data_IF_786378750119
#
_entry.id   IF_786378750119
#
_cell.length_a   1.000
_cell.length_b   1.000
_cell.length_c   1.000
_cell.angle_alpha   90.00
_cell.angle_beta   90.00
_cell.angle_gamma   90.00
#
_symmetry.space_group_name_H-M   'P 1'
#
loop_
_entity.id
_entity.type
_entity.pdbx_description
1 polymer ?
#
# COMPACT_ATOMS: atom_id res chain seq x y z
N UNK A 1 1.49 -22.62 -62.05
CA UNK A 1 1.13 -21.96 -63.18
C UNK A 1 1.53 -20.54 -63.06
N UNK A 2 2.59 -19.75 -63.70
CA UNK A 2 2.68 -18.38 -64.22
C UNK A 2 2.69 -17.48 -63.10
N UNK A 3 4.14 -16.92 -62.60
CA UNK A 3 5.57 -16.43 -63.41
C UNK A 3 5.26 -15.13 -62.83
N UNK A 4 6.50 -14.57 -62.62
CA UNK A 4 7.90 -13.35 -63.05
C UNK A 4 7.22 -12.75 -63.68
N UNK A 5 8.10 -11.20 -63.15
CA UNK A 5 8.98 -10.25 -63.50
C UNK A 5 9.86 -9.35 -62.48
N UNK A 6 10.31 -9.76 -63.03
CA UNK A 6 11.60 -8.84 -62.64
C UNK A 6 11.95 -7.22 -63.54
N UNK A 7 12.15 -6.19 -62.45
CA UNK A 7 12.96 -5.15 -63.79
C UNK A 7 13.89 -4.29 -62.78
N UNK A 8 15.07 -4.48 -63.29
CA UNK A 8 16.20 -3.73 -62.57
C UNK A 8 16.61 -2.34 -63.64
N UNK A 9 17.08 -1.47 -63.46
CA UNK A 9 18.13 -0.31 -63.65
C UNK A 9 18.37 0.81 -62.67
N UNK A 10 19.57 0.94 -62.52
CA UNK A 10 20.68 1.26 -62.60
C UNK A 10 20.70 2.68 -63.37
N UNK A 11 21.30 3.49 -62.49
CA UNK A 11 22.55 4.56 -63.14
C UNK A 11 22.69 5.86 -62.23
N UNK A 12 23.57 6.04 -61.08
CA UNK A 12 25.14 6.88 -61.24
C UNK A 12 25.04 8.57 -61.63
N UNK A 13 25.44 9.13 -61.36
CA UNK A 13 26.54 10.05 -61.13
C UNK A 13 26.94 10.77 -60.23
N UNK A 14 28.21 10.93 -59.55
CA UNK A 14 28.95 11.55 -59.11
C UNK A 14 28.88 13.19 -59.31
N UNK A 15 29.11 13.47 -58.16
CA UNK A 15 29.74 14.95 -58.11
C UNK A 15 30.38 14.97 -56.70
N UNK A 16 31.90 15.36 -56.74
CA UNK A 16 32.66 15.65 -55.81
C UNK A 16 32.85 17.07 -56.46
N UNK A 17 32.65 18.10 -54.78
CA UNK A 17 33.05 19.07 -54.46
C UNK A 17 33.85 19.30 -53.20
N UNK A 18 35.49 19.61 -53.52
CA UNK A 18 36.09 19.75 -52.68
C UNK A 18 36.10 21.15 -52.12
N UNK A 19 36.20 21.86 -50.80
CA UNK A 19 36.26 23.05 -50.26
C UNK A 19 37.09 22.98 -49.09
N UNK A 20 37.55 24.00 -48.98
CA UNK A 20 39.06 23.99 -48.61
C UNK A 20 39.19 24.21 -46.69
N UNK A 21 39.78 23.36 -46.27
CA UNK A 21 40.55 23.70 -44.84
C UNK A 21 40.65 24.90 -44.27
N UNK A 22 39.93 25.95 -43.77
CA UNK A 22 40.66 26.92 -43.06
C UNK A 22 40.63 26.78 -41.46
N UNK A 23 41.97 26.48 -40.46
CA UNK A 23 42.41 26.29 -39.24
C UNK A 23 42.12 27.81 -38.80
N UNK A 24 40.78 27.99 -37.88
CA UNK A 24 40.45 28.84 -36.94
C UNK A 24 40.54 28.88 -35.51
N UNK A 25 41.70 28.69 -34.91
CA UNK A 25 41.39 28.41 -33.55
C UNK A 25 40.62 29.43 -33.15
N UNK A 26 39.44 29.25 -32.75
CA UNK A 26 38.44 29.87 -31.73
C UNK A 26 38.03 29.31 -30.71
N UNK A 27 38.64 29.47 -29.16
CA UNK A 27 37.92 28.69 -27.95
C UNK A 27 36.41 29.18 -27.53
N UNK A 28 35.29 28.64 -28.24
CA UNK A 28 33.93 28.81 -28.14
C UNK A 28 33.65 27.36 -26.84
N UNK A 29 33.66 27.85 -26.11
CA UNK A 29 32.64 27.10 -24.82
C UNK A 29 31.96 26.56 -25.80
N UNK A 30 31.61 25.09 -26.38
CA UNK A 30 30.63 24.30 -26.74
C UNK A 30 28.93 24.79 -25.53
N UNK A 31 28.00 25.59 -25.71
CA UNK A 31 27.04 26.21 -25.83
C UNK A 31 26.27 24.51 -25.74
N UNK A 32 26.39 23.91 -24.63
CA UNK A 32 25.40 22.91 -24.26
C UNK A 32 24.03 22.90 -24.68
N UNK A 33 24.16 21.98 -26.18
CA UNK A 33 22.37 22.39 -26.57
C UNK A 33 21.93 21.60 -25.33
N UNK A 34 20.02 22.53 -24.70
CA UNK A 34 19.53 22.06 -24.08
C UNK A 34 19.23 20.39 -24.25
N UNK A 35 19.30 19.48 -23.12
CA UNK A 35 18.96 18.53 -23.27
C UNK A 35 17.58 18.71 -22.90
N UNK A 36 16.73 17.53 -23.26
CA UNK A 36 15.17 17.59 -23.73
C UNK A 36 15.16 17.10 -21.94
N UNK A 37 14.02 16.78 -21.60
CA UNK A 37 13.33 16.29 -20.19
C UNK A 37 14.13 15.28 -19.93
N UNK A 38 14.45 14.89 -18.79
CA UNK A 38 14.82 13.33 -18.44
C UNK A 38 13.61 12.92 -18.51
N UNK A 39 13.24 11.67 -19.38
CA UNK A 39 12.22 10.80 -19.53
C UNK A 39 12.13 9.81 -18.39
N UNK A 40 11.36 9.44 -17.76
CA UNK A 40 11.39 8.47 -16.59
C UNK A 40 9.95 7.79 -16.69
N UNK A 41 9.42 6.72 -16.19
CA UNK A 41 8.70 5.78 -15.99
C UNK A 41 8.17 5.83 -14.81
N UNK A 42 6.99 5.45 -14.89
CA UNK A 42 6.18 5.15 -13.09
C UNK A 42 4.54 4.18 -13.36
N UNK A 43 4.88 3.13 -12.69
CA UNK A 43 3.73 2.65 -12.49
C UNK A 43 3.26 2.49 -10.76
N UNK A 44 2.11 2.32 -10.77
CA UNK A 44 0.98 2.52 -9.65
C UNK A 44 -0.30 1.82 -10.15
N UNK A 45 -0.79 1.09 -9.01
CA UNK A 45 -2.44 0.81 -8.81
C UNK A 45 -2.93 1.71 -8.38
N UNK A 46 -2.53 3.21 -7.55
CA UNK A 46 -2.81 4.04 -6.32
C UNK A 46 -3.74 4.77 -7.49
N UNK A 47 -5.46 5.13 -6.86
CA UNK A 47 -5.95 6.60 -6.46
C UNK A 47 -5.26 7.61 -7.28
N UNK A 48 -5.70 8.09 -8.15
CA UNK A 48 -5.27 9.93 -8.51
C UNK A 48 -3.76 9.83 -8.99
N UNK A 49 -2.43 8.48 -9.23
CA UNK A 49 -1.35 8.69 -9.96
C UNK A 49 -1.47 9.42 -11.18
N UNK A 50 -2.83 8.88 -11.89
CA UNK A 50 -2.52 9.70 -13.22
C UNK A 50 -2.45 11.28 -12.88
N UNK A 51 -3.70 11.28 -12.20
CA UNK A 51 -3.92 13.40 -11.64
C UNK A 51 -2.41 14.21 -11.49
N UNK A 52 -1.80 13.07 -10.42
CA UNK A 52 -0.15 13.44 -10.05
C UNK A 52 0.78 13.07 -10.70
N UNK A 53 0.64 12.55 -12.06
CA UNK A 53 1.65 12.51 -13.64
C UNK A 53 1.36 13.43 -14.59
N UNK A 54 0.30 14.00 -14.46
CA UNK A 54 -0.37 14.79 -15.25
C UNK A 54 0.30 16.42 -14.71
N UNK A 55 -0.13 16.66 -13.42
CA UNK A 55 -0.32 17.89 -12.64
C UNK A 55 1.53 17.98 -12.73
N UNK A 56 2.46 17.07 -12.79
CA UNK A 56 3.90 17.89 -12.11
C UNK A 56 4.40 17.52 -13.97
N UNK A 57 4.05 17.31 -14.48
CA UNK A 57 4.91 17.09 -15.95
C UNK A 57 4.28 18.42 -16.66
N UNK A 58 2.96 19.29 -16.12
CA UNK A 58 2.36 20.73 -16.55
C UNK A 58 2.90 21.88 -15.34
N UNK A 59 3.63 21.15 -14.53
CA UNK A 59 4.52 21.47 -13.53
C UNK A 59 6.48 22.35 -13.80
N UNK A 60 6.71 21.80 -14.72
CA UNK A 60 8.19 21.79 -14.77
C UNK A 60 8.21 20.89 -16.11
N UNK A 61 9.46 21.10 -16.76
CA UNK A 61 10.40 20.94 -17.78
C UNK A 61 11.28 20.03 -17.51
N UNK A 62 12.00 19.05 -16.38
CA UNK A 62 13.19 18.81 -16.48
C UNK A 62 12.92 17.74 -16.28
N UNK A 63 11.76 16.95 -15.89
CA UNK A 63 11.69 15.37 -15.95
C UNK A 63 10.36 15.21 -16.34
N UNK A 64 9.89 14.23 -17.87
CA UNK A 64 9.05 13.95 -17.65
C UNK A 64 8.52 12.61 -17.61
N UNK A 65 7.57 12.01 -17.14
CA UNK A 65 6.90 11.07 -16.44
C UNK A 65 5.48 10.66 -17.25
N UNK A 66 5.85 9.40 -17.17
CA UNK A 66 5.01 8.53 -18.42
C UNK A 66 4.57 7.48 -17.26
N UNK A 67 3.61 7.39 -17.00
CA UNK A 67 2.52 6.75 -16.16
C UNK A 67 1.94 5.16 -16.72
N UNK A 68 1.98 4.43 -16.28
CA UNK A 68 1.38 3.02 -16.23
C UNK A 68 0.48 3.05 -15.04
N UNK A 69 -0.39 2.22 -15.30
CA UNK A 69 -1.76 2.12 -14.24
C UNK A 69 -1.64 0.26 -14.53
N UNK A 70 -1.79 -0.17 -12.74
CA UNK A 70 -1.46 -1.32 -12.73
C UNK A 70 -2.47 -1.69 -11.84
N UNK A 71 -3.28 -2.91 -12.66
CA UNK A 71 -4.82 -2.88 -11.76
C UNK A 71 -4.86 -3.27 -9.75
N UNK A 72 -3.97 -4.57 -9.88
CA UNK A 72 -3.84 -4.35 -8.54
C UNK A 72 -1.92 -4.53 -7.77
N UNK A 73 -2.11 -4.55 -6.62
CA UNK A 73 -0.95 -5.02 -5.64
C UNK A 73 -0.58 -6.12 -6.26
N UNK A 74 -1.33 -7.24 -6.13
CA UNK A 74 -1.20 -8.76 -6.21
C UNK A 74 -0.37 -9.42 -7.37
N UNK A 75 -0.98 -8.29 -8.59
CA UNK A 75 -0.42 -8.56 -9.66
C UNK A 75 0.67 -7.97 -10.30
N UNK A 76 1.06 -6.81 -9.54
CA UNK A 76 2.21 -6.10 -10.08
C UNK A 76 3.44 -6.95 -9.31
N UNK A 77 3.40 -7.54 -7.79
CA UNK A 77 5.20 -7.98 -7.63
C UNK A 77 5.58 -9.21 -8.60
N UNK A 78 4.70 -10.19 -9.13
CA UNK A 78 5.76 -11.12 -10.17
C UNK A 78 5.94 -10.08 -11.28
N UNK A 79 5.15 -9.32 -11.54
CA UNK A 79 5.63 -8.88 -12.92
C UNK A 79 6.87 -7.94 -12.60
N UNK A 80 7.16 -7.07 -11.55
CA UNK A 80 8.07 -6.27 -11.36
C UNK A 80 9.22 -7.60 -10.98
N UNK A 81 9.29 -8.24 -10.71
CA UNK A 81 10.17 -9.26 -10.35
C UNK A 81 10.80 -10.18 -11.60
N UNK A 82 9.81 -10.24 -12.98
CA UNK A 82 10.11 -10.49 -14.03
C UNK A 82 10.77 -9.05 -15.06
N UNK A 83 9.84 -7.91 -15.00
CA UNK A 83 10.43 -6.91 -15.67
C UNK A 83 12.44 -6.51 -14.93
N UNK A 84 12.58 -6.69 -13.98
CA UNK A 84 14.38 -6.71 -13.49
C UNK A 84 15.01 -7.34 -13.91
N UNK A 85 14.28 -8.55 -14.08
CA UNK A 85 15.59 -9.56 -14.51
C UNK A 85 15.31 -9.49 -15.96
N UNK A 86 14.47 -9.05 -16.99
CA UNK A 86 14.46 -8.32 -18.44
C UNK A 86 14.92 -7.11 -18.24
N UNK A 87 15.66 -6.06 -17.06
CA UNK A 87 16.02 -5.18 -17.66
C UNK A 87 14.55 -3.77 -18.05
N UNK A 88 13.54 -4.20 -17.63
CA UNK A 88 12.23 -3.51 -18.29
C UNK A 88 11.27 -2.90 -17.71
N UNK A 89 12.07 -3.17 -16.30
CA UNK A 89 11.48 -2.43 -14.87
C UNK A 89 11.02 -0.80 -15.21
N UNK A 90 9.19 -0.40 -14.85
CA UNK A 90 9.52 1.15 -14.78
C UNK A 90 10.46 1.59 -13.27
N UNK A 91 10.86 2.82 -13.76
CA UNK A 91 12.09 3.62 -13.01
C UNK A 91 11.33 3.62 -11.65
N UNK A 92 10.16 4.17 -11.62
CA UNK A 92 9.69 4.38 -10.33
C UNK A 92 8.49 3.58 -10.14
N UNK A 93 8.60 2.66 -8.97
CA UNK A 93 7.42 1.96 -8.51
C UNK A 93 6.64 2.07 -7.12
N UNK A 94 5.64 1.67 -7.35
CA UNK A 94 4.68 1.87 -6.34
C UNK A 94 5.19 0.23 -4.96
N UNK A 95 5.46 0.09 -3.86
CA UNK A 95 5.69 -0.84 -3.00
C UNK A 95 5.11 -0.42 -1.48
N UNK A 96 4.07 -1.71 -1.45
CA UNK A 96 3.54 -1.98 -0.02
C UNK A 96 4.33 -2.10 0.82
N UNK A 97 4.39 -1.30 2.20
CA UNK A 97 5.49 -1.74 3.52
C UNK A 97 5.87 -3.17 3.61
N UNK A 98 5.01 -3.91 3.78
CA UNK A 98 4.73 -5.41 3.91
C UNK A 98 5.35 -5.84 2.82
N UNK A 99 5.92 -5.45 1.88
CA UNK A 99 6.75 -5.92 0.86
C UNK A 99 8.32 -5.10 0.16
N UNK A 100 8.20 -4.20 1.13
CA UNK A 100 9.67 -3.23 0.72
C UNK A 100 11.35 -4.44 1.46
N UNK A 101 11.32 -4.72 2.42
CA UNK A 101 11.91 -5.82 2.92
C UNK A 101 12.38 -6.97 1.73
N UNK A 102 11.04 -7.17 1.24
CA UNK A 102 11.61 -8.83 0.44
C UNK A 102 11.29 -8.16 -1.10
N UNK A 103 11.38 -7.31 -1.89
CA UNK A 103 11.68 -6.49 -2.92
C UNK A 103 12.84 -6.40 -3.29
N UNK A 104 13.45 -5.74 -1.54
CA UNK A 104 14.83 -5.63 -1.39
C UNK A 104 16.08 -6.41 -1.41
N UNK A 105 15.37 -7.73 -0.77
CA UNK A 105 16.56 -8.50 -0.99
C UNK A 105 16.30 -9.79 -2.03
N UNK A 106 15.29 -9.34 -2.69
CA UNK A 106 14.78 -10.11 -3.86
C UNK A 106 15.57 -9.11 -5.23
N UNK A 107 16.43 -8.16 -4.46
CA UNK A 107 16.83 -7.17 -5.63
C UNK A 107 16.11 -6.73 -6.41
N UNK A 108 15.13 -5.93 -6.41
CA UNK A 108 13.92 -5.69 -7.39
C UNK A 108 14.09 -4.08 -7.10
N UNK A 109 14.45 -3.41 -5.66
CA UNK A 109 14.73 -2.16 -5.21
C UNK A 109 16.43 -2.14 -4.83
N UNK A 110 16.36 -0.44 -5.40
CA UNK A 110 17.54 0.29 -5.34
C UNK A 110 17.83 0.54 -3.93
N UNK A 111 18.94 0.44 -3.61
CA UNK A 111 19.32 1.39 -2.63
C UNK A 111 19.40 2.95 -3.04
N UNK A 112 18.58 4.11 -2.24
CA UNK A 112 18.40 5.17 -2.52
C UNK A 112 18.44 6.01 -1.57
N UNK A 113 19.74 5.66 -0.43
CA UNK A 113 20.54 6.11 1.03
C UNK A 113 20.94 7.25 0.07
N UNK A 114 21.87 6.92 -1.08
CA UNK A 114 22.27 8.87 -1.37
C UNK A 114 21.56 9.67 -1.72
N UNK A 115 20.35 8.83 -2.67
CA UNK A 115 19.28 10.25 -3.21
C UNK A 115 18.08 10.86 -2.36
N UNK A 116 17.85 9.67 -1.44
CA UNK A 116 16.68 10.09 -0.61
C UNK A 116 16.62 10.19 1.00
N UNK A 117 17.92 9.53 1.33
CA UNK A 117 18.47 9.52 2.76
C UNK A 117 17.95 10.24 3.87
N UNK A 118 18.46 11.81 3.08
CA UNK A 118 18.02 12.35 4.08
C UNK A 118 16.48 13.29 4.27
N UNK A 119 15.86 13.46 2.60
CA UNK A 119 14.56 13.69 2.60
C UNK A 119 13.68 12.49 3.81
N UNK A 120 13.85 11.30 3.43
CA UNK A 120 13.09 10.10 4.23
C UNK A 120 13.56 10.69 6.08
N UNK A 121 14.70 10.82 6.38
CA UNK A 121 15.30 11.30 7.71
C UNK A 121 14.47 12.07 8.68
N UNK A 122 14.12 13.58 7.43
CA UNK A 122 13.99 14.51 8.01
C UNK A 122 12.70 14.69 7.23
N UNK A 123 11.68 14.46 7.08
CA UNK A 123 10.02 14.72 5.95
C UNK A 123 8.97 13.52 6.86
N UNK A 124 9.82 12.33 7.61
CA UNK A 124 8.91 11.50 8.12
C UNK A 124 9.35 11.00 9.47
N UNK A 125 8.20 10.75 10.22
CA UNK A 125 8.56 10.14 11.77
C UNK A 125 9.45 9.05 11.95
N UNK A 126 10.20 8.22 12.86
CA UNK A 126 11.08 7.22 13.09
C UNK A 126 9.74 6.11 12.93
N UNK A 127 9.16 5.99 13.42
CA UNK A 127 7.81 4.64 13.19
C UNK A 127 7.68 4.33 12.04
N UNK A 128 7.42 5.64 10.65
CA UNK A 128 7.65 5.23 9.37
C UNK A 128 8.77 5.11 8.86
N UNK A 129 9.49 5.51 9.16
CA UNK A 129 11.23 5.59 8.27
C UNK A 129 11.43 3.85 8.34
N UNK A 130 11.28 3.66 9.74
CA UNK A 130 11.55 2.34 9.92
C UNK A 130 11.00 0.82 9.01
N UNK A 131 9.94 1.51 8.32
CA UNK A 131 9.24 0.44 7.35
C UNK A 131 10.44 0.54 6.07
N UNK A 132 10.44 1.41 5.63
CA UNK A 132 11.53 1.85 4.39
C UNK A 132 13.33 1.98 4.74
N UNK A 133 13.80 1.37 5.89
CA UNK A 133 14.87 1.66 6.27
C UNK A 133 15.60 0.25 6.96
N UNK A 134 16.61 -0.86 6.31
CA UNK A 134 16.92 -1.84 7.26
C UNK A 134 17.96 -2.39 6.70
N UNK A 135 18.80 -2.51 7.42
CA UNK A 135 20.28 -2.77 7.02
C UNK A 135 21.46 -2.23 6.25
N UNK A 136 20.77 -0.98 7.32
CA UNK A 136 21.79 0.39 7.08
C UNK A 136 21.27 1.18 5.43
N UNK A 137 20.25 0.70 4.96
CA UNK A 137 19.69 1.22 3.66
C UNK A 137 18.63 1.51 3.79
N UNK A 138 18.15 2.81 3.04
CA UNK A 138 17.28 3.17 2.78
C UNK A 138 15.97 2.60 0.96
N UNK A 139 15.17 2.11 1.09
CA UNK A 139 14.72 1.27 0.10
C UNK A 139 13.41 1.76 -0.58
N UNK A 140 12.79 3.00 0.10
CA UNK A 140 12.06 3.85 -0.30
C UNK A 140 11.45 5.06 0.62
N UNK A 141 10.73 6.03 -0.45
CA UNK A 141 9.95 7.25 0.21
C UNK A 141 8.60 6.76 0.73
N UNK A 142 8.47 6.72 2.19
CA UNK A 142 7.21 6.92 2.02
C UNK A 142 6.18 7.70 1.89
N UNK A 143 4.71 7.31 1.51
CA UNK A 143 3.81 7.98 0.81
C UNK A 143 2.70 7.83 1.88
N UNK A 144 2.37 7.21 2.20
CA UNK A 144 0.77 7.40 3.34
C UNK A 144 0.93 6.00 4.60
N UNK A 145 0.00 5.89 5.36
CA UNK A 145 -0.49 4.87 6.28
C UNK A 145 -1.61 4.64 5.88
N UNK A 146 -1.93 3.12 5.98
CA UNK A 146 -3.16 2.62 5.90
C UNK A 146 -3.82 2.07 7.25
N UNK A 147 -4.04 3.27 8.12
CA UNK A 147 -4.03 3.31 9.33
C UNK A 147 -5.98 3.33 9.64
N UNK A 148 -5.84 1.78 10.29
CA UNK A 148 -6.68 0.89 10.26
C UNK A 148 -7.79 1.54 11.39
N UNK A 149 -9.17 1.39 10.82
CA UNK A 149 -10.26 2.11 11.47
C UNK A 149 -11.54 1.76 11.21
N UNK A 150 -12.74 1.84 11.99
CA UNK A 150 -13.86 1.17 11.60
C UNK A 150 -15.04 2.02 11.12
N UNK A 151 -14.92 1.95 9.67
CA UNK A 151 -15.99 2.64 8.74
C UNK A 151 -17.28 1.99 9.24
N UNK A 152 -18.31 2.66 9.41
CA UNK A 152 -19.98 2.46 9.61
C UNK A 152 -20.93 3.19 9.04
N UNK A 153 -22.30 2.37 8.98
CA UNK A 153 -23.35 3.36 8.74
C UNK A 153 -24.42 3.63 10.03
N UNK A 154 -23.92 4.76 10.00
CA UNK A 154 -24.39 5.68 10.82
C UNK A 154 -26.23 5.19 11.36
N UNK A 155 -26.94 5.68 10.24
CA UNK A 155 -28.30 5.22 9.90
C UNK A 155 -28.69 4.00 10.31
N UNK A 156 -27.48 2.96 10.21
CA UNK A 156 -28.21 1.26 10.51
C UNK A 156 -27.81 1.34 11.78
N UNK A 157 -26.58 1.70 12.44
CA UNK A 157 -25.77 2.05 13.57
C UNK A 157 -27.54 2.37 14.90
N UNK A 158 -28.16 3.40 14.36
CA UNK A 158 -28.72 4.43 14.79
C UNK A 158 -30.20 2.77 14.79
N UNK A 159 -30.34 3.00 14.03
CA UNK A 159 -32.03 1.66 13.63
C UNK A 159 -31.62 0.54 14.62
N UNK A 160 -30.42 -0.18 14.58
CA UNK A 160 -30.31 -1.11 15.75
C UNK A 160 -30.05 -0.42 17.13
N UNK A 161 -30.26 1.15 17.57
CA UNK A 161 -29.71 1.37 18.70
C UNK A 161 -28.21 0.96 19.54
N UNK A 162 -27.02 0.82 18.45
CA UNK A 162 -25.96 0.60 18.62
C UNK A 162 -25.16 1.66 18.51
N UNK A 163 -24.60 2.23 19.79
CA UNK A 163 -23.26 2.79 20.05
C UNK A 163 -22.47 2.53 19.20
N UNK A 164 -21.20 3.44 19.19
CA UNK A 164 -19.61 3.11 18.29
C UNK A 164 -18.83 2.36 19.50
N UNK A 165 -18.93 1.38 19.09
CA UNK A 165 -17.94 0.60 20.51
C UNK A 165 -16.24 0.68 20.64
N UNK A 166 -16.18 1.11 21.76
CA UNK A 166 -14.20 1.35 22.04
C UNK A 166 -13.55 0.53 22.12
N UNK A 167 -14.37 -1.03 22.99
CA UNK A 167 -13.72 -1.98 23.31
C UNK A 167 -13.91 -3.25 22.01
N UNK A 168 -13.29 -4.12 22.11
CA UNK A 168 -13.57 -5.29 21.33
C UNK A 168 -14.81 -6.23 22.27
N UNK A 169 -14.93 -6.08 23.49
CA UNK A 169 -15.76 -6.61 24.37
C UNK A 169 -17.19 -5.68 24.25
N UNK A 170 -17.43 -4.51 23.92
CA UNK A 170 -18.44 -4.01 23.35
C UNK A 170 -18.50 -4.61 21.92
N UNK A 171 -17.61 -4.00 21.09
CA UNK A 171 -18.28 -5.02 19.81
C UNK A 171 -18.75 -6.18 19.25
N UNK A 172 -18.02 -7.19 20.24
CA UNK A 172 -18.68 -8.87 20.18
C UNK A 172 -20.53 -8.39 20.90
N UNK A 173 -20.61 -7.57 21.85
CA UNK A 173 -22.03 -7.59 22.58
C UNK A 173 -23.17 -6.63 21.28
N UNK A 174 -22.08 -5.57 20.57
CA UNK A 174 -22.87 -4.98 19.47
C UNK A 174 -23.69 -5.99 18.11
N UNK A 175 -22.37 -7.61 17.76
CA UNK A 175 -22.56 -7.55 17.18
C UNK A 175 -23.65 -9.06 17.58
N UNK A 176 -23.39 -9.27 18.67
CA UNK A 176 -24.79 -10.29 18.83
C UNK A 176 -26.34 -9.71 19.16
N UNK A 177 -26.26 -8.42 19.75
CA UNK A 177 -27.29 -7.42 19.45
C UNK A 177 -28.22 -7.36 18.04
N UNK A 178 -26.57 -7.17 17.05
CA UNK A 178 -27.35 -6.69 15.35
C UNK A 178 -27.98 -8.15 15.22
N UNK A 179 -27.45 -9.42 14.98
CA UNK A 179 -27.90 -11.19 14.75
C UNK A 179 -28.98 -11.52 15.34
N UNK A 180 -28.89 -10.79 16.89
CA UNK A 180 -30.59 -11.26 17.56
C UNK A 180 -31.65 -10.21 16.86
N UNK A 181 -31.34 -9.45 16.91
CA UNK A 181 -32.26 -8.39 15.77
C UNK A 181 -32.81 -8.66 14.62
N UNK A 182 -31.83 -8.80 13.78
CA UNK A 182 -32.41 -9.50 12.40
C UNK A 182 -31.32 -10.43 11.69
N UNK A 183 -31.29 -11.83 12.02
CA UNK A 183 -30.91 -12.93 11.44
C UNK A 183 -30.25 -12.77 10.11
N UNK A 184 -30.40 -11.91 8.87
CA UNK A 184 -29.85 -11.86 7.81
C UNK A 184 -28.89 -10.28 7.90
N UNK A 185 -28.66 -10.09 8.86
CA UNK A 185 -27.55 -8.62 9.29
C UNK A 185 -26.48 -9.01 9.96
N UNK A 186 -25.39 -8.22 10.14
CA UNK A 186 -24.51 -8.51 10.71
C UNK A 186 -23.48 -7.13 11.03
N UNK A 187 -22.89 -6.60 11.90
CA UNK A 187 -21.86 -5.87 12.47
C UNK A 187 -20.87 -5.57 11.11
N UNK A 188 -20.27 -7.00 10.94
CA UNK A 188 -19.11 -6.55 9.99
C UNK A 188 -18.66 -8.25 9.39
N UNK A 189 -18.46 -8.40 8.17
CA UNK A 189 -17.07 -9.74 8.03
C UNK A 189 -16.35 -9.76 8.41
N UNK A 190 -16.13 -11.07 8.42
CA UNK A 190 -15.29 -11.46 9.10
C UNK A 190 -13.55 -11.25 8.55
N UNK A 191 -12.06 -11.39 9.19
CA UNK A 191 -10.82 -11.32 8.57
C UNK A 191 -10.30 -12.79 8.22
N UNK A 192 -11.47 -13.50 7.85
CA UNK A 192 -10.49 -15.12 7.37
C UNK A 192 -10.71 -15.38 6.17
N UNK A 193 -9.17 -15.26 5.84
CA UNK A 193 -8.78 -15.64 4.68
C UNK A 193 -7.91 -14.16 4.51
N UNK A 194 -8.14 -13.08 5.06
CA UNK A 194 -7.54 -11.88 4.90
C UNK A 194 -5.44 -12.17 6.00
N UNK A 195 -4.71 -12.44 5.90
CA UNK A 195 -3.56 -12.25 6.65
C UNK A 195 -2.90 -11.01 6.93
N UNK A 196 -3.03 -9.91 5.99
CA UNK A 196 -2.83 -8.76 6.36
C UNK A 196 -3.84 -7.78 7.62
N UNK A 197 -4.96 -8.78 7.68
CA UNK A 197 -5.81 -8.15 8.97
C UNK A 197 -5.39 -8.62 9.46
N UNK A 198 -4.98 -10.15 9.89
CA UNK A 198 -4.25 -10.79 11.20
C UNK A 198 -3.11 -10.42 11.51
N UNK A 199 -2.02 -9.50 10.80
CA UNK A 199 -1.38 -8.70 11.27
C UNK A 199 -1.16 -7.51 11.41
N UNK A 200 -2.22 -6.75 10.72
CA UNK A 200 -2.28 -5.47 11.78
C UNK A 200 -3.45 -5.49 13.05
N UNK A 201 -4.21 -6.88 13.40
CA UNK A 201 -4.64 -7.16 14.42
C UNK A 201 -4.27 -7.53 15.44
N UNK A 202 -2.82 -8.15 15.47
CA UNK A 202 -1.86 -8.73 15.98
C UNK A 202 -0.95 -7.19 16.26
N UNK A 203 -0.60 -6.16 15.89
CA UNK A 203 0.35 -5.18 15.29
C UNK A 203 -0.43 -4.43 16.93
N UNK A 204 -1.85 -4.28 16.31
CA UNK A 204 -2.49 -3.41 17.35
C UNK A 204 -2.84 -4.13 18.76
N UNK A 205 -2.47 -5.24 18.92
CA UNK A 205 -2.34 -5.97 20.25
C UNK A 205 -0.51 -5.65 21.18
N UNK A 206 -0.30 -5.46 20.26
CA UNK A 206 1.67 -5.01 20.38
C UNK A 206 2.47 -6.46 20.09
N UNK A 207 1.91 -7.00 19.35
CA UNK A 207 3.07 -8.24 18.86
C UNK A 207 3.61 -7.92 17.99
N UNK A 208 4.94 -8.71 17.65
CA UNK A 208 6.29 -8.38 16.71
C UNK A 208 6.55 -9.37 15.87
N UNK A 209 6.05 -9.41 14.72
CA UNK A 209 6.05 -10.75 14.03
C UNK A 209 7.53 -10.79 13.62
N UNK A 210 8.39 -9.62 13.12
CA UNK A 210 9.46 -10.15 13.09
C UNK A 210 10.63 -9.00 13.72
N UNK A 211 11.59 -9.07 13.69
CA UNK A 211 12.81 -7.78 14.42
C UNK A 211 14.57 -8.50 13.95
N UNK A 212 15.23 -7.94 13.70
CA UNK A 212 15.98 -7.74 13.30
C UNK A 212 17.54 -7.22 14.67
N UNK A 213 17.89 -8.64 14.95
CA UNK A 213 19.35 -8.09 15.78
C UNK A 213 20.11 -9.10 15.34
N UNK A 214 21.19 -8.04 15.17
CA UNK A 214 22.32 -8.08 13.51
C UNK A 214 21.98 -8.48 12.63
N UNK A 215 22.79 -9.37 12.24
CA UNK A 215 22.43 -9.90 10.99
C UNK A 215 21.33 -10.94 10.69
N UNK A 216 20.47 -11.44 11.93
CA UNK A 216 19.43 -12.45 12.37
C UNK A 216 18.32 -11.98 12.26
N UNK A 217 17.63 -12.44 11.58
CA UNK A 217 15.84 -12.44 11.85
C UNK A 217 15.26 -13.51 13.28
N UNK A 218 14.55 -12.71 13.66
CA UNK A 218 13.70 -13.24 14.97
C UNK A 218 12.68 -12.92 14.04
N UNK A 219 11.45 -14.38 13.85
CA UNK A 219 10.50 -14.47 13.71
C UNK A 219 9.07 -15.23 14.90
N UNK A 220 8.23 -14.33 14.92
CA UNK A 220 7.62 -14.11 15.97
C UNK A 220 5.88 -14.17 15.70
N UNK A 221 5.76 -15.06 14.59
CA UNK A 221 4.17 -15.13 14.35
C UNK A 221 3.33 -15.44 15.54
N UNK A 222 3.59 -16.84 15.77
CA UNK A 222 2.73 -17.55 16.87
C UNK A 222 2.94 -16.70 18.05
N UNK A 223 3.55 -15.48 18.72
CA UNK A 223 3.37 -14.96 19.84
C UNK A 223 1.93 -14.82 20.63
N UNK A 224 1.64 -14.87 21.94
CA UNK A 224 0.54 -15.24 22.99
C UNK A 224 -0.21 -13.69 22.31
N UNK A 225 0.74 -12.47 22.13
CA UNK A 225 -0.01 -11.28 21.64
C UNK A 225 -0.86 -11.37 20.75
N UNK A 226 -0.32 -12.09 19.14
CA UNK A 226 -0.99 -12.61 18.45
C UNK A 226 -2.03 -13.39 18.38
N UNK A 227 -2.27 -14.38 19.37
CA UNK A 227 -3.37 -15.55 19.51
C UNK A 227 -4.17 -14.35 20.18
N UNK A 228 -4.10 -13.73 21.39
CA UNK A 228 -4.98 -12.92 21.74
C UNK A 228 -6.04 -11.97 21.12
N UNK A 229 -5.22 -11.18 20.08
CA UNK A 229 -5.58 -10.44 19.48
C UNK A 229 -6.79 -11.32 18.15
N UNK A 230 -6.47 -12.70 17.76
CA UNK A 230 -6.90 -13.23 16.71
C UNK A 230 -8.08 -13.74 17.41
N UNK A 231 -7.90 -14.48 18.77
CA UNK A 231 -8.99 -15.25 19.52
C UNK A 231 -10.50 -14.02 19.60
N UNK A 232 -10.64 -12.87 19.51
CA UNK A 232 -11.75 -12.24 19.45
C UNK A 232 -12.07 -12.14 18.12
N UNK A 233 -11.58 -12.33 17.07
CA UNK A 233 -11.93 -12.62 15.62
C UNK A 233 -11.96 -14.40 15.42
N UNK A 234 -11.92 -14.86 16.11
CA UNK A 234 -12.70 -16.74 16.16
C UNK A 234 -13.91 -16.84 16.93
N UNK A 235 -13.53 -16.08 17.93
CA UNK A 235 -15.05 -16.19 19.13
C UNK A 235 -16.33 -15.82 18.28
N UNK A 236 -15.61 -14.60 17.50
CA UNK A 236 -17.12 -13.79 16.81
C UNK A 236 -17.51 -14.76 15.82
N UNK A 237 -16.60 -15.93 14.99
CA UNK A 237 -16.84 -16.31 14.12
C UNK A 237 -17.42 -17.51 13.95
N UNK A 238 -16.71 -18.56 15.52
CA UNK A 238 -17.71 -19.05 15.76
C UNK A 238 -19.04 -19.15 16.28
N UNK A 239 -19.38 -17.73 16.67
CA UNK A 239 -20.49 -17.62 17.29
C UNK A 239 -21.79 -17.13 15.98
N UNK A 240 -21.01 -17.47 15.02
CA UNK A 240 -21.46 -16.91 13.55
C UNK A 240 -22.40 -15.29 13.34
N UNK A 241 -21.60 -14.52 13.97
CA UNK A 241 -21.61 -12.76 14.74
C UNK A 241 -21.02 -12.49 13.47
N UNK A 242 -20.39 -12.79 12.69
CA UNK A 242 -19.85 -12.29 11.41
C UNK A 242 -20.12 -12.95 9.63
N UNK A 243 -20.13 -12.00 9.16
CA UNK A 243 -20.58 -12.52 7.68
C UNK A 243 -18.95 -13.38 7.62
N UNK A 244 -19.05 -14.53 6.48
CA UNK A 244 -17.49 -15.05 6.37
C UNK A 244 -17.68 -15.54 4.89
N UNK A 245 -18.44 -14.99 4.14
CA UNK A 245 -18.32 -14.99 2.70
C UNK A 245 -17.53 -14.60 1.69
N UNK A 246 -17.16 -14.70 0.52
CA UNK A 246 -16.18 -13.78 -0.33
C UNK A 246 -16.85 -12.53 -0.68
N UNK A 247 -15.31 -11.84 -1.13
CA UNK A 247 -15.85 -10.45 -0.99
C UNK A 247 -17.17 -9.69 -2.28
N UNK A 248 -17.51 -10.30 -3.04
CA UNK A 248 -18.53 -10.26 -4.58
C UNK A 248 -19.60 -10.24 -3.06
N UNK A 249 -20.16 -11.45 -2.57
CA UNK A 249 -21.30 -11.42 -1.91
C UNK A 249 -21.71 -10.41 -0.78
N UNK A 250 -19.71 -9.98 -0.11
CA UNK A 250 -19.64 -8.97 0.84
C UNK A 250 -20.36 -7.75 0.37
N UNK A 251 -19.88 -7.47 -0.55
CA UNK A 251 -20.24 -6.07 -1.54
C UNK A 251 -22.01 -6.01 -1.48
N UNK A 252 -22.74 -7.22 -2.33
CA UNK A 252 -23.78 -7.00 -2.13
C UNK A 252 -24.50 -6.80 -0.90
N UNK A 253 -24.13 -7.49 0.16
CA UNK A 253 -24.75 -7.67 1.59
C UNK A 253 -24.48 -6.01 1.70
N UNK A 254 -23.26 -5.52 1.90
CA UNK A 254 -22.97 -3.72 1.79
C UNK A 254 -23.48 -2.60 1.34
N UNK A 255 -24.13 -3.53 -0.41
CA UNK A 255 -25.42 -2.27 -1.11
C UNK A 255 -26.47 -2.68 -0.33
N UNK A 256 -27.13 -3.71 0.39
CA UNK A 256 -28.04 -4.48 0.64
C UNK A 256 -28.54 -3.73 2.29
N UNK A 257 -27.81 -2.87 2.89
CA UNK A 257 -27.35 -2.73 4.36
C UNK A 257 -27.60 -4.32 5.10
N UNK A 258 -27.04 -4.88 4.86
CA UNK A 258 -26.84 -6.45 5.87
C UNK A 258 -25.79 -6.21 6.03
N UNK A 259 -24.55 -5.10 6.17
CA UNK A 259 -23.27 -5.24 6.60
C UNK A 259 -23.16 -4.11 6.92
N UNK A 260 -23.10 -3.86 8.55
CA UNK A 260 -23.12 -2.34 9.31
C UNK A 260 -21.94 -1.41 9.53
N UNK A 261 -20.94 -2.35 9.52
CA UNK A 261 -19.55 -1.78 9.51
C UNK A 261 -18.42 -2.46 8.53
N UNK A 262 -17.19 -1.67 7.94
CA UNK A 262 -16.29 -2.69 7.71
C UNK A 262 -14.90 -1.89 8.50
N UNK A 263 -14.19 -2.79 9.29
CA UNK A 263 -12.50 -2.71 9.37
C UNK A 263 -12.33 -2.59 8.42
N UNK A 264 -10.71 -1.71 7.92
CA UNK A 264 -10.16 -1.42 6.94
C UNK A 264 -9.09 -0.17 7.19
N UNK A 265 -8.42 -0.39 6.25
CA UNK A 265 -6.81 1.08 6.38
C UNK A 265 -7.89 2.27 5.96
N UNK A 266 -7.24 3.29 6.20
CA UNK A 266 -7.87 4.61 5.99
C UNK A 266 -7.87 5.06 4.37
N UNK A 267 -7.36 4.32 3.71
CA UNK A 267 -7.54 4.36 1.80
C UNK A 267 -8.91 3.69 1.94
N UNK A 268 -9.69 2.86 2.17
CA UNK A 268 -11.50 2.35 1.73
C UNK A 268 -11.89 3.49 1.57
N UNK A 269 -12.29 4.58 2.08
CA UNK A 269 -13.18 5.94 1.89
C UNK A 269 -13.09 6.03 0.72
N UNK A 270 -12.19 5.86 0.11
CA UNK A 270 -12.23 6.11 -2.03
C UNK A 270 -13.08 4.90 -2.31
N UNK A 271 -12.66 3.57 -1.95
CA UNK A 271 -13.77 2.15 -2.01
C UNK A 271 -15.12 2.56 -1.77
N UNK A 272 -15.34 2.75 -0.87
CA UNK A 272 -17.05 3.25 -0.27
C UNK A 272 -17.51 4.35 -1.24
N UNK A 273 -16.85 5.82 -1.11
CA UNK A 273 -17.04 6.83 -2.20
C UNK A 273 -17.66 6.19 -3.94
N UNK A 274 -16.74 5.23 -4.38
CA UNK A 274 -16.89 4.70 -5.84
C UNK A 274 -17.85 3.32 -5.61
N UNK A 275 -17.87 3.00 -4.62
CA UNK A 275 -18.65 1.56 -4.86
C UNK A 275 -19.80 2.03 -4.40
N UNK A 276 -20.23 3.02 -3.89
CA UNK A 276 -21.10 3.00 -2.90
C UNK A 276 -21.70 4.58 -2.75
N UNK A 277 -21.82 4.99 -3.90
CA UNK A 277 -21.95 6.18 -4.18
C UNK A 277 -23.39 7.00 -3.47
N UNK A 278 -24.37 6.12 -3.72
CA UNK A 278 -25.91 6.41 -3.06
C UNK A 278 -25.93 5.92 -1.76
N UNK A 279 -24.85 5.69 -1.05
CA UNK A 279 -24.79 6.01 0.41
C UNK A 279 -24.01 6.90 0.98
N UNK A 280 -23.99 8.29 0.31
CA UNK A 280 -23.70 9.61 0.43
C UNK A 280 -24.01 10.36 1.83
N UNK A 281 -23.49 10.27 2.63
CA UNK A 281 -24.09 11.09 4.12
C UNK A 281 -24.44 9.75 5.34
N UNK A 282 -24.19 8.78 4.78
CA UNK A 282 -24.69 8.29 5.69
C UNK A 282 -23.14 6.83 6.51
N UNK A 283 -22.26 6.86 6.07
CA UNK A 283 -21.46 6.25 6.45
C UNK A 283 -20.56 8.03 7.76
N UNK A 284 -19.76 6.74 8.68
CA UNK A 284 -18.78 7.41 9.31
C UNK A 284 -17.81 6.51 9.93
N UNK A 285 -16.64 7.78 10.26
CA UNK A 285 -15.70 6.59 10.61
C UNK A 285 -15.05 6.68 12.30
N UNK A 286 -14.75 5.51 12.61
CA UNK A 286 -14.60 5.99 14.43
C UNK A 286 -13.42 4.84 14.27
N UNK A 287 -11.97 5.24 15.18
CA UNK A 287 -11.24 4.58 15.85
C UNK A 287 -11.68 3.20 16.15
N UNK A 288 -10.88 2.14 16.02
CA UNK A 288 -10.44 0.79 16.23
C UNK A 288 -11.25 0.64 17.32
N UNK A 289 -11.58 -0.65 17.81
CA UNK A 289 -11.79 -1.13 18.97
C UNK A 289 -10.26 -1.44 19.43
N UNK A 290 -10.67 -1.42 21.09
CA UNK A 290 -9.33 -1.98 21.63
C UNK A 290 -9.74 -3.04 22.83
N UNK A 291 -8.53 -3.25 23.03
CA UNK A 291 -8.78 -4.44 24.44
C UNK A 291 -9.22 -3.74 25.00
N UNK A 292 -8.43 -2.89 25.78
CA UNK A 292 -8.33 -1.82 27.12
C UNK A 292 -9.74 -0.92 27.11
N UNK A 293 -9.91 -0.42 25.70
CA UNK A 293 -10.56 0.76 25.04
C UNK A 293 -9.92 2.06 25.06
N UNK A 294 -8.35 2.13 25.72
CA UNK A 294 -7.60 2.88 25.64
C UNK A 294 -7.20 3.07 23.82
N UNK A 295 -7.23 4.12 22.62
CA UNK A 295 -6.58 4.15 21.37
C UNK A 295 -5.42 3.36 21.43
N UNK A 296 -5.45 2.73 19.77
CA UNK A 296 -4.76 1.61 19.99
C UNK A 296 -5.12 1.14 18.43
N UNK A 297 -4.36 1.41 17.21
CA UNK A 297 -4.45 1.31 16.07
C UNK A 297 -2.99 0.34 15.56
N UNK A 298 -3.68 -0.10 14.32
CA UNK A 298 -2.53 -0.26 13.72
C UNK A 298 -2.30 0.16 11.78
N UNK A 299 -1.24 0.01 11.34
CA UNK A 299 -1.34 0.24 9.50
C UNK A 299 -1.90 -1.30 8.78
N UNK A 300 -2.85 -1.52 8.52
CA UNK A 300 -3.52 -2.43 7.30
C UNK A 300 -3.22 -1.79 6.02
N UNK A 301 -1.99 -2.53 4.97
CA UNK A 301 -1.60 -1.62 4.36
C UNK A 301 -0.69 -0.04 4.05
N UNK A 302 -0.77 0.46 3.75
CA UNK A 302 0.63 2.22 3.33
C UNK A 302 1.50 1.71 2.49
N UNK A 303 1.89 2.59 2.07
CA UNK A 303 2.66 2.82 0.60
C UNK A 303 3.77 3.35 0.36
N UNK A 304 4.40 2.62 -0.08
CA UNK A 304 5.98 3.98 -0.46
C UNK A 304 6.43 3.82 -2.10
N UNK A 305 7.47 4.60 -2.35
CA UNK A 305 7.64 4.59 -3.50
C UNK A 305 9.19 4.46 -3.68
N UNK A 306 9.44 3.27 -4.44
CA UNK A 306 10.61 2.88 -5.12
C UNK A 306 11.25 2.84 -6.17
N UNK A 307 12.36 2.82 -6.61
CA UNK A 307 13.54 3.19 -7.41
C UNK A 307 13.78 2.19 -7.87
N UNK A 308 13.41 1.11 -9.23
CA UNK A 308 13.97 -0.18 -9.50
C UNK A 308 15.50 -0.06 -9.84
N UNK A 309 15.72 -1.37 -9.20
CA UNK A 309 17.03 -1.72 -9.51
C UNK A 309 18.14 -1.01 -10.90
N UNK A 310 17.42 -1.30 -11.60
CA UNK A 310 17.70 -1.46 -13.24
C UNK A 310 17.35 -0.19 -14.02
N UNK A 311 17.00 0.98 -12.99
CA UNK A 311 17.07 2.54 -13.53
C UNK A 311 18.94 2.97 -13.21
N UNK A 312 18.74 3.68 -13.86
CA UNK A 312 19.72 4.46 -14.54
C UNK A 312 19.49 6.27 -13.78
N UNK A 313 18.16 6.19 -13.80
CA UNK A 313 17.13 8.22 -13.36
C UNK A 313 17.33 8.11 -11.96
N UNK A 314 17.82 7.63 -10.95
CA UNK A 314 17.49 7.56 -9.38
C UNK A 314 17.36 9.07 -9.01
N UNK A 315 18.03 10.18 -9.27
CA UNK A 315 17.80 11.46 -9.23
C UNK A 315 16.61 12.10 -9.81
N UNK A 316 15.87 11.98 -10.91
CA UNK A 316 14.86 12.14 -11.55
C UNK A 316 13.91 12.09 -10.84
N UNK A 317 13.83 10.41 -10.72
CA UNK A 317 12.62 9.49 -9.51
C UNK A 317 12.79 9.96 -8.67
N UNK A 318 13.48 10.33 -7.93
CA UNK A 318 13.66 10.99 -6.58
C UNK A 318 12.77 12.23 -6.41
N UNK A 319 13.06 13.40 -7.48
CA UNK A 319 12.54 14.36 -7.96
C UNK A 319 11.10 14.57 -7.37
N UNK A 320 10.70 13.60 -8.54
CA UNK A 320 9.16 12.95 -8.98
C UNK A 320 8.56 12.75 -7.28
N UNK A 321 8.92 12.02 -7.14
CA UNK A 321 8.49 10.98 -6.00
C UNK A 321 8.59 12.11 -4.26
N UNK A 322 9.59 12.83 -4.21
CA UNK A 322 9.49 13.88 -3.15
C UNK A 322 8.72 15.02 -3.52
N UNK A 323 8.33 15.44 -4.95
CA UNK A 323 6.91 16.42 -5.31
C UNK A 323 5.79 15.33 -5.18
N UNK A 324 5.55 14.41 -5.31
CA UNK A 324 3.93 13.97 -5.03
C UNK A 324 4.01 13.54 -3.15
N UNK A 325 5.23 13.33 -2.64
CA UNK A 325 5.09 12.71 -1.38
C UNK A 325 4.86 13.97 -0.21
N UNK A 326 5.26 15.37 -0.88
CA UNK A 326 5.86 16.20 0.33
C UNK A 326 5.00 17.26 0.25
N UNK A 327 4.73 18.10 -1.42
CA UNK A 327 4.18 18.60 -1.32
C UNK A 327 2.71 18.79 -1.40
N UNK A 328 2.19 20.27 -1.13
CA UNK A 328 0.51 20.85 -1.31
C UNK A 328 -0.36 19.90 -2.46
N UNK A 329 1.02 20.55 -3.59
CA UNK A 329 0.43 20.31 -5.01
C UNK A 329 -0.02 18.45 -5.40
N UNK A 330 1.36 18.47 -5.05
CA UNK A 330 1.10 16.55 -5.11
C UNK A 330 0.04 15.95 -4.67
N UNK A 331 -0.19 16.35 -3.23
CA UNK A 331 -0.80 15.59 -2.46
C UNK A 331 -2.40 16.47 -3.26
N UNK A 332 -2.87 17.56 -3.34
CA UNK A 332 -4.23 18.15 -4.06
C UNK A 332 -4.23 17.11 -5.62
N UNK A 333 -3.47 16.93 -6.35
CA UNK A 333 -3.62 16.72 -7.58
C UNK A 333 -3.89 14.91 -6.98
N UNK A 334 -3.58 14.36 -6.27
CA UNK A 334 -3.63 13.34 -6.29
C UNK A 334 -5.25 13.09 -5.43
N UNK A 335 -5.52 13.60 -4.79
CA UNK A 335 -7.27 13.45 -3.84
C UNK A 335 -8.54 14.18 -5.17
N UNK A 336 -7.69 15.13 -6.34
CA UNK A 336 -8.42 15.73 -6.90
C UNK A 336 -9.08 14.37 -7.85
N UNK A 337 -8.05 12.93 -8.11
CA UNK A 337 -8.37 12.09 -8.53
C UNK A 337 -9.27 10.62 -7.75
N UNK A 338 -10.18 11.18 -6.68
CA UNK A 338 -10.64 10.54 -5.73
C UNK A 338 -9.77 9.95 -4.59
N UNK A 339 -8.74 10.05 -4.23
CA UNK A 339 -7.62 9.42 -3.49
C UNK A 339 -8.09 9.63 -1.79
N UNK A 340 -8.29 8.87 -0.92
CA UNK A 340 -8.54 9.19 0.72
C UNK A 340 -7.23 8.74 1.27
N UNK A 341 -6.35 8.64 0.15
CA UNK A 341 -4.51 8.69 0.61
C UNK A 341 -4.59 9.56 2.22
N UNK A 342 -3.89 8.77 3.29
CA UNK A 342 -3.59 9.34 4.69
C UNK A 342 -1.88 10.01 4.68
N UNK A 343 -1.32 10.77 3.85
CA UNK A 343 -0.04 11.12 4.05
C UNK A 343 0.30 10.87 5.23
N UNK A 344 1.64 10.39 5.28
CA UNK A 344 2.65 10.24 6.81
C UNK A 344 3.00 12.14 6.33
N UNK A 345 3.97 12.45 5.71
CA UNK A 345 4.34 13.27 5.79
C UNK A 345 3.27 14.85 6.30
N UNK A 346 3.58 15.64 7.51
CA UNK A 346 2.61 16.65 7.98
C UNK A 346 2.23 17.36 6.86
N UNK A 347 2.90 17.96 6.30
CA UNK A 347 2.56 19.10 5.04
C UNK A 347 1.78 18.45 4.65
N UNK A 348 1.93 17.66 3.61
CA UNK A 348 1.15 16.65 2.44
C UNK A 348 -0.14 16.01 3.41
N UNK A 349 -0.31 15.99 4.45
CA UNK A 349 -1.68 16.00 5.47
C UNK A 349 -2.43 16.82 5.90
N UNK A 350 -2.00 17.72 5.88
CA UNK A 350 -3.14 19.11 5.87
C UNK A 350 -3.51 19.64 5.02
N UNK A 351 -2.59 19.31 3.77
CA UNK A 351 -3.02 19.51 1.84
C UNK A 351 -4.24 18.97 2.14
N UNK A 352 -3.94 17.07 2.29
CA UNK A 352 -5.00 16.69 1.77
C UNK A 352 -6.24 16.77 2.52
N UNK A 353 -6.08 16.79 3.90
CA UNK A 353 -7.13 17.25 4.47
C UNK A 353 -8.21 18.15 4.24
N UNK A 354 -7.59 19.47 3.85
CA UNK A 354 -7.90 20.82 3.67
C UNK A 354 -8.23 20.57 2.00
N UNK A 355 -8.54 19.77 1.28
CA UNK A 355 -8.84 19.07 -0.08
C UNK A 355 -9.66 18.12 -0.34
N UNK A 356 -10.08 17.57 0.86
CA UNK A 356 -11.01 16.17 1.07
C UNK A 356 -12.53 16.71 0.86
N UNK A 357 -13.34 16.16 0.48
CA UNK A 357 -14.42 16.68 0.25
C UNK A 357 -15.43 15.72 1.57
N UNK A 358 -15.70 16.27 2.36
CA UNK A 358 -16.12 15.58 3.78
C UNK A 358 -17.89 15.08 3.09
N UNK A 359 -18.54 15.91 2.50
CA UNK A 359 -19.95 15.27 2.35
C UNK A 359 -19.91 13.70 2.30
N UNK A 360 -19.34 13.05 1.82
CA UNK A 360 -19.63 11.54 1.85
C UNK A 360 -20.05 11.04 3.35
N UNK A 361 -18.77 11.72 3.89
CA UNK A 361 -18.78 10.73 5.51
C UNK A 361 -19.80 12.22 6.23
N UNK A 362 -20.69 12.38 5.58
CA UNK A 362 -22.07 13.33 6.44
C UNK A 362 -21.32 14.42 7.44
N UNK A 363 -20.54 15.51 6.55
CA UNK A 363 -19.22 16.57 6.63
C UNK A 363 -18.26 16.08 8.40
N UNK A 364 -18.28 14.77 8.18
CA UNK A 364 -16.90 13.93 9.12
C UNK A 364 -15.59 14.57 8.55
N UNK A 365 -14.61 15.08 9.30
CA UNK A 365 -12.92 14.93 8.66
C UNK A 365 -12.77 14.05 9.07
N UNK A 366 -12.39 12.82 8.59
CA UNK A 366 -11.90 11.77 8.28
C UNK A 366 -10.26 11.44 8.76
N UNK A 367 -9.53 12.33 8.29
CA UNK A 367 -8.56 12.39 8.50
C UNK A 367 -8.19 13.04 9.95
N UNK A 368 -8.76 13.72 10.20
CA UNK A 368 -8.61 13.68 11.94
C UNK A 368 -8.70 12.60 12.68
N UNK A 369 -9.72 11.76 12.50
CA UNK A 369 -9.70 10.27 12.68
C UNK A 369 -8.86 9.34 12.71
N UNK A 370 -8.29 9.25 11.25
CA UNK A 370 -6.76 8.76 10.92
C UNK A 370 -5.21 9.30 11.45
N UNK A 371 -5.62 10.35 12.28
CA UNK A 371 -4.21 11.07 12.56
C UNK A 371 -4.28 10.79 14.16
N UNK A 372 -5.41 10.64 14.77
CA UNK A 372 -5.02 10.18 16.27
C UNK A 372 -4.99 8.46 16.05
N UNK A 373 -5.80 7.81 15.46
CA UNK A 373 -5.29 5.98 15.35
C UNK A 373 -3.23 6.42 14.77
N UNK A 374 -3.06 6.93 13.99
CA UNK A 374 -1.35 7.18 13.68
C UNK A 374 -0.70 7.08 14.44
N UNK A 375 -1.26 8.13 15.84
CA UNK A 375 -0.65 8.49 17.05
C UNK A 375 -0.72 7.09 18.03
N UNK A 376 -1.52 6.17 17.51
CA UNK A 376 -1.60 5.31 18.73
C UNK A 376 -0.80 3.75 18.22
N UNK A 377 -0.65 3.70 17.12
CA UNK A 377 0.12 2.76 16.76
C UNK A 377 1.44 2.45 17.51
N UNK A 378 1.84 1.27 18.26
CA UNK A 378 2.54 0.66 18.66
C UNK A 378 3.80 0.65 17.83
N UNK A 379 4.91 1.02 18.95
CA UNK A 379 5.93 1.08 17.74
C UNK A 379 6.61 -0.45 18.14
N UNK A 380 7.71 -0.64 16.83
CA UNK A 380 8.84 -1.50 16.56
C UNK A 380 8.28 -2.74 15.98
N UNK A 381 7.13 -2.35 14.99
CA UNK A 381 7.08 -3.39 14.21
C UNK A 381 7.89 -3.18 12.76
N UNK A 382 8.41 -4.59 12.51
CA UNK A 382 9.10 -4.39 11.57
C UNK A 382 8.44 -5.65 9.92
N UNK A 383 8.41 -5.53 9.16
CA UNK A 383 8.17 -6.55 7.86
C UNK A 383 9.17 -7.33 7.50
N UNK A 384 9.60 -8.81 7.90
CA UNK A 384 10.05 -9.69 7.19
C UNK A 384 10.02 -10.01 6.17
N UNK A 385 11.80 -10.14 5.60
CA UNK A 385 11.81 -10.50 3.74
C UNK A 385 11.09 -11.44 3.37
N UNK A 386 9.98 -12.29 3.92
CA UNK A 386 9.06 -13.91 4.07
C UNK A 386 7.70 -13.49 3.87
N UNK A 387 7.25 -12.11 3.78
CA UNK A 387 5.81 -11.85 3.81
C UNK A 387 4.74 -12.63 3.03
N UNK A 388 5.29 -12.96 1.66
CA UNK A 388 4.72 -13.94 0.57
C UNK A 388 4.66 -15.10 1.20
N UNK A 389 5.44 -15.65 1.80
CA UNK A 389 5.11 -17.16 2.65
C UNK A 389 4.46 -17.13 3.45
N UNK A 390 4.55 -16.27 4.31
CA UNK A 390 4.01 -15.95 5.71
C UNK A 390 2.08 -15.94 5.16
N UNK A 391 1.86 -14.94 4.41
CA UNK A 391 0.53 -14.69 3.63
C UNK A 391 0.05 -15.70 3.26
N UNK A 392 0.42 -16.31 2.05
CA UNK A 392 0.27 -17.69 1.77
C UNK A 392 0.19 -19.00 2.21
N UNK A 393 0.74 -19.26 3.20
CA UNK A 393 0.45 -19.94 4.12
C UNK A 393 -1.01 -19.59 5.94
N UNK A 394 -1.18 -18.51 5.49
CA UNK A 394 -2.33 -18.30 6.62
C UNK A 394 -3.74 -18.25 5.67
N UNK A 395 -3.52 -18.38 4.61
CA UNK A 395 -4.65 -17.98 3.77
C UNK A 395 -4.98 -19.26 3.18
N UNK A 396 -4.10 -20.53 3.65
CA UNK A 396 -4.37 -21.52 2.90
C UNK A 396 -4.82 -22.07 4.35
N UNK A 397 -3.96 -21.85 5.38
CA UNK A 397 -5.00 -22.42 7.13
C UNK A 397 -6.37 -21.81 7.06
N UNK A 398 -6.69 -20.77 6.42
CA UNK A 398 -7.99 -20.00 6.45
C UNK A 398 -8.98 -21.17 5.85
N UNK A 399 -8.67 -21.72 5.22
CA UNK A 399 -9.71 -22.80 3.77
C UNK A 399 -10.16 -23.70 5.56
N UNK A 400 -9.12 -24.03 6.28
CA UNK A 400 -9.90 -24.78 7.21
C UNK A 400 -10.76 -24.35 8.36
N UNK A 401 -10.57 -23.01 8.72
CA UNK A 401 -11.48 -22.44 9.65
C UNK A 401 -12.81 -22.01 8.69
N UNK A 402 -13.00 -21.84 7.64
CA UNK A 402 -13.84 -21.65 6.60
C UNK A 402 -14.53 -22.73 6.74
N UNK A 403 -13.88 -24.09 6.58
CA UNK A 403 -14.18 -25.49 6.53
C UNK A 403 -14.98 -25.84 8.34
N UNK A 404 -14.48 -25.15 9.01
CA UNK A 404 -15.07 -25.26 10.59
C UNK A 404 -13.51 -26.33 10.81
N UNK A 405 -12.79 -26.83 10.58
CA UNK A 405 -12.21 -27.58 11.10
C UNK A 405 -11.08 -27.41 11.95
N UNK A 406 -10.27 -26.03 12.08
CA UNK A 406 -9.33 -25.27 11.92
C UNK A 406 -9.93 -23.87 13.14
N UNK A 407 -9.08 -23.32 14.12
CA UNK A 407 -9.23 -21.64 14.14
C UNK A 407 -8.24 -21.15 13.83
N UNK A 408 -8.35 -19.92 13.80
CA UNK A 408 -7.66 -18.95 13.38
C UNK A 408 -6.20 -18.97 13.68
N UNK A 409 -5.89 -19.09 14.96
CA UNK A 409 -4.97 -19.60 15.86
C UNK A 409 -3.99 -21.20 15.47
N UNK A 410 -4.48 -22.10 14.93
CA UNK A 410 -4.05 -23.07 14.72
C UNK A 410 -2.83 -23.05 13.60
N UNK A 411 -3.42 -21.88 12.61
CA UNK A 411 -2.86 -21.61 11.51
C UNK A 411 -1.28 -20.60 11.78
N UNK A 412 -1.09 -19.96 12.51
CA UNK A 412 -0.07 -19.48 13.19
C UNK A 412 1.35 -20.15 13.88
N UNK A 413 1.35 -21.38 14.14
CA UNK A 413 2.48 -22.38 14.14
C UNK A 413 2.85 -22.37 13.05
N UNK A 414 2.08 -23.07 11.83
CA UNK A 414 2.29 -23.49 10.45
C UNK A 414 3.22 -22.44 9.67
N UNK A 415 2.47 -21.20 9.83
CA UNK A 415 2.95 -20.14 8.97
C UNK A 415 4.38 -19.27 9.72
N UNK A 416 4.92 -19.82 11.03
CA UNK A 416 5.86 -19.56 11.62
C UNK A 416 6.76 -20.26 11.28
N UNK A 417 6.42 -21.90 11.05
CA UNK A 417 7.21 -22.93 10.53
C UNK A 417 7.83 -22.72 8.73
N UNK A 418 7.10 -21.97 8.08
CA UNK A 418 7.14 -22.03 6.82
C UNK A 418 7.78 -20.70 6.48
N UNK A 419 7.54 -19.63 7.37
CA UNK A 419 8.61 -18.19 7.24
C UNK A 419 9.51 -18.66 7.37
N UNK A 420 9.91 -19.52 8.51
CA UNK A 420 11.36 -20.21 9.57
C UNK A 420 12.49 -20.66 8.21
N UNK A 421 11.24 -21.78 7.49
CA UNK A 421 12.34 -22.38 6.39
C UNK A 421 12.38 -21.71 5.10
N UNK A 422 11.41 -20.65 4.80
CA UNK A 422 12.10 -20.03 3.45
C UNK A 422 13.07 -18.81 3.90
N UNK A 423 13.19 -18.24 4.62
CA UNK A 423 14.61 -17.43 5.12
C UNK A 423 15.41 -18.46 5.39
N UNK A 424 15.70 -19.29 6.00
CA UNK A 424 17.04 -20.72 5.72
C UNK A 424 17.34 -20.98 4.19
N UNK A 425 16.03 -20.83 2.99
CA UNK A 425 16.46 -21.62 1.95
C UNK A 425 17.39 -20.67 1.01
N UNK A 426 16.78 -19.31 1.67
CA UNK A 426 17.56 -17.99 1.01
C UNK A 426 18.39 -17.81 1.07
N UNK A 427 19.12 -18.94 2.44
CA UNK A 427 20.22 -18.20 2.96
C UNK A 427 20.33 -17.19 3.96
N UNK A 428 19.09 -16.62 4.19
CA UNK A 428 18.38 -15.41 5.24
C UNK A 428 18.90 -16.10 6.73
N UNK A 429 19.87 -15.35 7.79
CA UNK A 429 20.15 -16.00 9.18
C UNK A 429 18.91 -15.77 9.89
N UNK A 430 18.67 -16.70 10.72
CA UNK A 430 17.41 -16.80 11.39
C UNK A 430 17.64 -17.07 13.02
N UNK A 431 17.33 -16.23 14.16
CA UNK A 431 17.55 -17.05 15.03
C UNK A 431 16.49 -18.58 15.62
#
# INVERSE_FOLDING_TARGET
MRSIRRSTFLSAAAGMIAVAVLSGCGGGTAASTPEGPVEITFSSWLKGSKNVVDAYNAAQSEVHVTFSEVATSADNYPQLTNQVKAKTAPDVITVEYPRVSEMATQGVLKDISKEAGELVSTQFAPSITSLVNFGGATWGVPLDAGVLQMYYRADLFEKYGIEVPKTWAEYSAAAAKVAAADPKVRLASSPVGDPAMYAALAWQNGAKWGSLDGDSWNVDIDSDATKAALKVQQDLVSAKLLWTEDAPVLAQKQADGQLLSVISGSWYGASLNTAFADQSGKWRVAQLPSITGEPSAAMYGGSSFGISSTSEKAEAGIKFIKWMTTTPEGIKARISGKSTVFPVNETARTAAAAAFDTAYFGGQDIYEVAGKGLASIPEGWVWGPATITTFTTLVDEATKVKAGTSTLQDGLPVAQKATLADLKNRGISVK
#
